data_IF_988243685899
#
_entry.id   IF_988243685899
#
_cell.length_a   1.000
_cell.length_b   1.000
_cell.length_c   1.000
_cell.angle_alpha   90.00
_cell.angle_beta   90.00
_cell.angle_gamma   90.00
#
_symmetry.space_group_name_H-M   'P 1'
#
loop_
_entity.id
_entity.type
_entity.pdbx_description
1 polymer ?
#
# COMPACT_ATOMS: atom_id res chain seq x y z
N UNK A 1 1.91 -5.49 -9.07
CA UNK A 1 1.44 -3.86 -9.30
C UNK A 1 2.91 -2.21 -9.05
N UNK A 2 3.24 -3.12 -7.98
CA UNK A 2 4.61 -1.88 -7.71
C UNK A 2 5.54 -2.03 -8.61
N UNK A 3 6.42 -3.34 -8.64
CA UNK A 3 7.68 -3.21 -9.61
C UNK A 3 7.10 -3.14 -11.23
N UNK A 4 5.92 -3.52 -11.44
CA UNK A 4 5.61 -3.61 -13.14
C UNK A 4 4.27 -3.18 -13.52
N UNK A 5 3.58 -2.38 -12.50
CA UNK A 5 2.58 -1.67 -13.03
C UNK A 5 2.07 -1.35 -14.59
N UNK A 6 2.84 -0.54 -14.90
CA UNK A 6 3.11 0.30 -16.45
C UNK A 6 3.01 -1.34 -17.42
N UNK A 7 3.64 -2.08 -17.34
CA UNK A 7 3.53 -3.71 -18.30
C UNK A 7 2.25 -4.26 -18.09
N UNK A 8 2.01 -4.44 -16.89
CA UNK A 8 0.97 -5.39 -16.43
C UNK A 8 -0.22 -4.74 -17.24
N UNK A 9 -0.26 -2.88 -16.94
CA UNK A 9 -1.75 -2.49 -17.06
C UNK A 9 -1.30 -1.95 -18.35
N UNK A 10 -0.90 -1.73 -19.06
CA UNK A 10 -0.62 -1.67 -20.66
C UNK A 10 -0.93 -3.15 -21.20
N UNK A 11 -0.58 -4.71 -20.98
CA UNK A 11 -0.97 -5.65 -21.38
C UNK A 11 -2.70 -6.18 -21.55
N UNK A 12 -2.87 -5.51 -19.54
CA UNK A 12 -4.29 -5.72 -19.85
C UNK A 12 -5.44 -5.59 -20.64
N UNK A 13 -5.01 -4.15 -21.10
CA UNK A 13 -5.99 -3.00 -22.05
C UNK A 13 -5.67 -3.74 -23.42
N UNK A 14 -4.41 -4.07 -23.98
CA UNK A 14 -4.13 -4.30 -25.26
C UNK A 14 -4.73 -5.80 -25.30
N UNK A 15 -4.77 -6.61 -24.20
CA UNK A 15 -5.26 -8.15 -24.39
C UNK A 15 -6.88 -8.23 -24.35
N UNK A 16 -7.41 -7.27 -23.70
CA UNK A 16 -9.09 -7.01 -23.35
C UNK A 16 -9.09 -7.59 -21.79
N UNK A 17 -8.00 -8.67 -21.18
CA UNK A 17 -8.01 -8.93 -20.02
C UNK A 17 -8.34 -7.71 -19.21
N UNK A 18 -9.53 -8.49 -17.36
CA UNK A 18 -9.77 -7.24 -16.69
C UNK A 18 -8.97 -7.84 -15.71
N UNK A 19 -8.30 -7.05 -15.11
CA UNK A 19 -7.37 -6.76 -13.56
C UNK A 19 -8.56 -6.68 -12.37
N UNK A 20 -9.16 -7.23 -11.39
CA UNK A 20 -9.69 -6.83 -10.27
C UNK A 20 -8.76 -7.37 -9.01
N UNK A 21 -9.36 -6.08 -8.51
CA UNK A 21 -8.14 -6.11 -7.26
C UNK A 21 -8.66 -7.21 -5.67
N UNK A 22 -7.81 -8.07 -4.78
CA UNK A 22 -7.75 -8.63 -4.29
C UNK A 22 -7.81 -7.89 -2.93
N UNK A 23 -6.66 -6.72 -2.83
CA UNK A 23 -6.45 -5.89 -1.67
C UNK A 23 -7.70 -5.00 -0.79
N UNK A 24 -7.84 -5.25 0.35
CA UNK A 24 -8.64 -4.71 0.98
C UNK A 24 -9.29 -3.43 0.14
N UNK A 25 -8.43 -2.30 0.17
CA UNK A 25 -8.25 -0.60 0.03
C UNK A 25 -8.99 -0.58 -1.73
N UNK A 26 -8.32 -1.27 -2.63
CA UNK A 26 -8.45 -1.45 -3.59
C UNK A 26 -9.58 -1.93 -4.17
N UNK A 27 -10.08 -3.36 -3.61
CA UNK A 27 -11.28 -3.92 -3.69
C UNK A 27 -12.57 -2.64 -3.09
N UNK A 28 -12.36 -2.30 -2.08
CA UNK A 28 -13.21 -0.90 -1.60
C UNK A 28 -13.55 0.26 -2.48
N UNK A 29 -11.80 0.45 -3.31
CA UNK A 29 -12.36 1.68 -4.55
C UNK A 29 -12.98 0.83 -5.72
N UNK A 30 -12.53 -0.17 -5.90
CA UNK A 30 -13.51 -1.12 -7.21
C UNK A 30 -14.68 -1.09 -7.00
N UNK A 31 -15.08 -1.37 -5.67
CA UNK A 31 -16.72 -1.67 -5.76
C UNK A 31 -17.24 -0.18 -5.79
N UNK A 32 -16.70 0.73 -4.94
CA UNK A 32 -17.22 1.98 -5.02
C UNK A 32 -17.30 2.63 -6.48
N UNK A 33 -16.49 2.08 -7.29
CA UNK A 33 -16.26 2.50 -9.16
C UNK A 33 -17.20 1.84 -9.79
N UNK A 34 -17.59 0.47 -9.37
CA UNK A 34 -19.13 -0.43 -10.43
C UNK A 34 -20.37 0.42 -10.85
N UNK A 35 -20.62 0.76 -11.97
CA UNK A 35 -21.32 1.41 -12.87
C UNK A 35 -20.83 2.98 -12.93
N UNK A 36 -19.47 3.62 -12.49
CA UNK A 36 -19.58 5.10 -12.43
C UNK A 36 -18.15 5.01 -13.67
N UNK A 37 -18.25 6.64 -14.37
CA UNK A 37 -17.39 6.86 -15.07
C UNK A 37 -15.86 7.04 -14.15
N UNK A 38 -14.77 6.23 -14.51
CA UNK A 38 -13.66 6.78 -14.35
C UNK A 38 -12.90 8.01 -14.01
N UNK A 39 -13.81 8.84 -15.28
CA UNK A 39 -13.41 9.84 -15.80
C UNK A 39 -13.86 11.29 -15.00
N UNK A 40 -15.16 10.51 -13.80
CA UNK A 40 -15.58 11.33 -12.87
C UNK A 40 -14.80 11.30 -11.56
N UNK A 41 -14.01 10.67 -11.80
CA UNK A 41 -13.11 10.24 -9.90
C UNK A 41 -12.85 12.05 -10.18
N UNK A 42 -12.62 12.27 -8.70
CA UNK A 42 -11.87 13.20 -8.26
C UNK A 42 -10.67 13.26 -7.68
N UNK A 43 -10.64 12.16 -6.15
CA UNK A 43 -9.61 11.77 -5.67
C UNK A 43 -10.28 10.25 -5.31
N UNK A 44 -8.70 9.99 -5.25
CA UNK A 44 -8.39 8.33 -4.05
C UNK A 44 -8.34 8.20 -2.85
N UNK A 45 -9.28 7.80 -1.40
CA UNK A 45 -8.67 7.66 -0.59
C UNK A 45 -8.29 6.44 0.14
N UNK A 46 -7.29 6.46 0.10
CA UNK A 46 -6.65 4.69 0.80
C UNK A 46 -7.16 5.19 2.34
N UNK A 47 -7.45 4.50 2.95
CA UNK A 47 -7.85 4.23 4.63
C UNK A 47 -6.28 3.59 5.15
N UNK A 48 -5.78 3.83 6.35
CA UNK A 48 -4.68 2.88 6.62
C UNK A 48 -4.91 2.15 8.29
N UNK A 49 -4.54 1.10 8.44
CA UNK A 49 -4.84 1.33 10.47
C UNK A 49 -4.09 2.63 10.71
N UNK A 50 -2.88 2.97 10.26
CA UNK A 50 -1.52 3.61 11.06
C UNK A 50 -0.72 2.03 11.96
N UNK A 51 -0.83 0.82 11.36
CA UNK A 51 0.09 0.21 12.29
C UNK A 51 0.18 -0.25 13.88
N UNK A 52 1.01 -1.09 14.44
CA UNK A 52 1.16 -1.43 16.16
C UNK A 52 1.48 -0.07 16.64
N UNK A 53 2.16 0.73 15.71
CA UNK A 53 3.15 1.93 16.41
C UNK A 53 2.69 3.47 16.04
N UNK A 54 0.93 3.39 15.83
CA UNK A 54 0.57 4.88 15.72
C UNK A 54 0.36 5.40 17.19
N UNK A 55 0.73 6.42 16.83
CA UNK A 55 1.01 7.36 18.13
C UNK A 55 2.59 7.30 18.90
N UNK A 56 3.07 6.76 18.55
CA UNK A 56 4.71 6.91 18.91
C UNK A 56 5.41 8.16 18.43
N UNK A 57 6.46 8.25 19.26
CA UNK A 57 7.59 9.35 18.70
C UNK A 57 8.40 8.97 18.23
N UNK A 58 9.15 9.17 17.30
CA UNK A 58 10.37 8.53 16.71
C UNK A 58 11.92 8.24 18.11
N UNK A 59 11.91 8.62 18.72
CA UNK A 59 12.84 8.18 20.21
C UNK A 59 12.38 6.77 20.76
N UNK A 60 10.40 6.65 21.18
CA UNK A 60 10.25 5.21 21.28
C UNK A 60 10.27 4.63 19.90
N UNK A 61 10.64 4.73 18.86
CA UNK A 61 10.80 3.46 17.88
C UNK A 61 12.09 3.28 17.53
N UNK A 62 12.97 4.14 18.61
CA UNK A 62 14.67 3.85 17.78
C UNK A 62 15.17 2.02 18.80
N UNK A 63 13.99 1.78 19.89
CA UNK A 63 14.71 1.02 20.40
C UNK A 63 13.36 -0.16 20.20
N UNK A 64 12.15 -0.27 19.36
CA UNK A 64 11.73 -0.87 18.81
C UNK A 64 11.89 -2.51 18.38
N UNK A 65 11.25 -4.00 18.74
CA UNK A 65 12.00 -5.12 18.33
C UNK A 65 11.07 -5.56 16.97
N UNK A 66 11.38 -6.36 16.22
CA UNK A 66 10.47 -7.22 15.54
C UNK A 66 9.17 -7.51 16.35
N UNK A 67 9.84 -8.32 17.56
CA UNK A 67 8.23 -8.88 18.37
C UNK A 67 7.47 -7.77 18.57
N UNK A 68 7.52 -6.36 18.90
CA UNK A 68 6.93 -4.98 19.10
C UNK A 68 5.82 -5.29 17.81
N UNK A 69 6.62 -5.06 16.63
CA UNK A 69 6.04 -4.69 14.87
C UNK A 69 5.09 -5.62 14.45
N UNK A 70 5.12 -7.13 15.36
CA UNK A 70 4.50 -7.70 14.78
C UNK A 70 3.23 -8.42 15.22
N UNK A 71 3.00 -7.18 16.56
CA UNK A 71 1.70 -7.28 17.25
C UNK A 71 0.33 -6.03 16.54
N UNK A 72 -0.18 -6.59 15.37
CA UNK A 72 -0.91 -5.93 14.85
C UNK A 72 -2.19 -5.80 14.78
N UNK A 73 -2.79 -4.81 15.19
CA UNK A 73 -3.88 -4.49 16.35
C UNK A 73 -5.38 -4.82 15.46
N UNK A 74 -5.66 -5.22 13.88
CA UNK A 74 -6.81 -5.17 13.52
C UNK A 74 -6.88 -6.76 12.52
N UNK A 75 -5.51 -7.32 12.52
CA UNK A 75 -5.47 -8.09 10.98
C UNK A 75 -4.08 -9.23 11.58
N UNK A 76 -4.42 -10.45 11.49
CA UNK A 76 -3.41 -11.72 11.68
C UNK A 76 -2.68 -11.70 9.94
N UNK A 77 -1.73 -11.45 10.47
CA UNK A 77 -1.24 -10.90 8.40
C UNK A 77 0.44 -12.08 8.63
N UNK A 78 0.59 -11.96 7.57
CA UNK A 78 2.45 -12.50 7.03
C UNK A 78 3.56 -11.73 7.64
N UNK A 79 4.46 -11.82 7.87
CA UNK A 79 5.14 -11.27 8.72
C UNK A 79 5.86 -9.95 8.20
N UNK A 80 6.08 -9.75 6.69
CA UNK A 80 6.95 -8.78 5.72
C UNK A 80 5.36 -7.74 5.73
N UNK A 81 4.33 -7.82 5.50
CA UNK A 81 2.95 -7.46 5.34
C UNK A 81 3.01 -6.71 6.72
N UNK A 82 3.26 -7.38 7.77
CA UNK A 82 2.98 -6.34 9.35
C UNK A 82 4.39 -5.64 9.27
N UNK A 83 5.64 -5.72 9.16
CA UNK A 83 6.52 -4.62 9.09
C UNK A 83 6.05 -3.75 8.14
N UNK A 84 5.72 -4.32 6.88
CA UNK A 84 5.42 -2.96 6.16
C UNK A 84 4.25 -2.01 7.07
N UNK A 85 3.16 -2.80 7.18
CA UNK A 85 2.38 -1.47 8.00
C UNK A 85 2.82 -1.09 9.08
N UNK A 86 3.75 -1.31 9.76
CA UNK A 86 4.63 -0.72 10.78
C UNK A 86 5.32 0.26 10.54
N UNK A 87 5.90 0.54 9.35
CA UNK A 87 6.55 1.26 8.68
C UNK A 87 5.99 2.55 8.16
N UNK A 88 4.28 2.19 7.48
CA UNK A 88 3.64 2.47 6.38
C UNK A 88 3.92 2.52 5.67
N UNK A 89 4.85 1.34 5.26
CA UNK A 89 5.46 1.64 3.55
C UNK A 89 4.09 0.61 2.91
N UNK A 90 3.73 -0.12 3.73
CA UNK A 90 2.33 -1.24 2.91
C UNK A 90 1.10 0.09 2.04
N UNK A 91 0.77 0.89 3.19
CA UNK A 91 0.22 2.31 2.09
C UNK A 91 1.10 2.87 1.04
N UNK A 92 2.08 3.38 1.30
CA UNK A 92 3.23 3.28 0.21
C UNK A 92 2.70 2.51 -1.05
N UNK A 93 3.21 1.45 -0.61
CA UNK A 93 2.92 0.15 -1.98
C UNK A 93 1.25 0.26 -2.41
N UNK A 94 0.63 0.48 -1.38
CA UNK A 94 -0.58 0.66 -1.85
C UNK A 94 -1.06 1.74 -2.82
N UNK A 95 -0.49 3.05 -2.62
CA UNK A 95 -0.29 3.99 -3.49
C UNK A 95 -0.36 3.97 -4.38
N UNK A 96 1.00 3.35 -4.60
CA UNK A 96 1.45 2.89 -6.41
C UNK A 96 0.60 2.26 -6.69
N UNK A 97 -0.30 1.25 -6.61
CA UNK A 97 -0.59 0.13 -6.88
C UNK A 97 -1.76 0.58 -7.16
N UNK A 98 -2.94 1.65 -6.69
CA UNK A 98 -4.00 2.26 -6.80
C UNK A 98 -3.55 3.06 -8.22
N UNK A 99 -2.22 3.78 -8.41
CA UNK A 99 -2.16 4.63 -9.74
C UNK A 99 -2.38 3.76 -10.98
N UNK A 100 -1.62 2.42 -10.70
CA UNK A 100 -1.88 1.95 -11.96
C UNK A 100 -3.08 0.82 -11.80
N UNK A 101 -3.38 0.68 -11.31
CA UNK A 101 -5.18 -0.17 -11.27
C UNK A 101 -6.05 0.68 -11.70
N UNK A 102 -6.32 2.27 -11.37
CA UNK A 102 -7.51 3.05 -11.37
C UNK A 102 -6.59 4.36 -12.27
N UNK A 103 -5.44 4.45 -12.82
CA UNK A 103 -4.96 5.45 -13.66
C UNK A 103 -5.25 6.76 -13.16
N UNK A 104 -4.77 6.94 -11.60
CA UNK A 104 -5.27 8.25 -10.92
C UNK A 104 -3.79 8.47 -10.47
N UNK A 105 -3.89 9.89 -10.80
CA UNK A 105 -1.68 10.66 -10.26
C UNK A 105 -1.85 10.32 -9.10
N UNK A 106 -0.75 10.38 -8.85
CA UNK A 106 -0.73 10.24 -6.87
C UNK A 106 -0.83 11.34 -5.94
N UNK A 107 -0.66 12.63 -6.74
CA UNK A 107 -0.96 13.71 -6.44
C UNK A 107 -2.95 14.11 -6.16
N UNK A 108 -3.61 12.62 -6.66
CA UNK A 108 -5.12 12.98 -6.17
C UNK A 108 -5.42 11.72 -5.73
N UNK A 109 -4.35 10.78 -4.70
CA UNK A 109 -4.59 9.94 -3.78
C UNK A 109 -4.02 9.85 -2.42
N UNK A 110 -5.20 10.51 -2.07
CA UNK A 110 -5.02 10.85 -0.55
C UNK A 110 -4.92 9.63 0.57
N UNK A 111 -3.62 9.67 1.45
CA UNK A 111 -3.98 8.32 2.43
C UNK A 111 -3.95 9.41 4.10
N UNK A 112 -5.24 8.65 4.79
CA UNK A 112 -5.80 8.92 5.66
C UNK A 112 -5.50 7.52 6.73
N UNK A 113 -5.43 8.31 8.00
CA UNK A 113 -5.73 6.99 8.84
C UNK A 113 -7.36 6.62 9.32
N UNK A 114 -7.44 5.54 9.67
CA UNK A 114 -8.69 4.74 9.93
C UNK A 114 -8.77 3.97 10.83
N UNK A 115 -7.64 3.94 11.91
CA UNK A 115 -7.89 3.11 13.07
C UNK A 115 -8.69 1.70 13.23
N UNK A 116 -9.99 2.13 13.08
CA UNK A 116 -10.78 0.97 13.41
C UNK A 116 -11.09 -0.29 11.95
N UNK A 117 -10.21 0.33 11.23
CA UNK A 117 -10.58 -0.20 9.38
C UNK A 117 -11.95 -0.49 8.81
N UNK A 118 -12.95 -0.19 9.42
CA UNK A 118 -14.59 -0.69 8.54
C UNK A 118 -14.88 -0.15 7.82
N UNK A 119 -14.26 1.41 7.05
CA UNK A 119 -14.29 1.89 6.50
C UNK A 119 -12.77 1.43 5.51
N UNK A 120 -12.87 0.92 4.66
CA UNK A 120 -11.78 0.07 3.68
C UNK A 120 -11.09 1.26 3.01
N UNK A 121 -11.68 1.79 2.18
CA UNK A 121 -11.56 3.06 0.88
C UNK A 121 -12.35 3.76 0.79
N UNK A 122 -12.14 5.25 0.08
CA UNK A 122 -13.22 5.97 -0.47
C UNK A 122 -12.90 6.59 -2.08
N UNK A 123 -13.99 6.77 -2.70
CA UNK A 123 -13.91 7.44 -3.80
C UNK A 123 -14.52 8.74 -3.54
N UNK A 124 -13.49 9.94 -4.13
CA UNK A 124 -14.40 11.50 -3.71
C UNK A 124 -14.47 11.42 -5.65
N UNK A 125 -15.92 11.76 -6.07
CA UNK A 125 -16.22 12.50 -7.45
C UNK A 125 -16.28 13.63 -7.71
N UNK A 126 -16.12 14.19 -8.83
CA UNK A 126 -15.89 15.67 -9.16
C UNK A 126 -17.50 16.61 -8.84
N UNK A 127 -18.48 16.17 -8.53
CA UNK A 127 -19.54 16.51 -7.91
C UNK A 127 -19.70 16.59 -6.48
N UNK A 128 -17.83 16.59 -5.72
CA UNK A 128 -17.92 16.54 -4.33
C UNK A 128 -18.66 15.48 -3.33
N UNK A 129 -19.39 14.22 -4.01
CA UNK A 129 -19.75 13.30 -3.53
C UNK A 129 -18.66 12.32 -3.65
N UNK A 130 -18.67 11.49 -2.08
CA UNK A 130 -18.21 10.66 -1.69
C UNK A 130 -18.38 9.40 -1.66
N UNK A 131 -17.93 8.05 -1.98
CA UNK A 131 -18.68 6.79 -1.77
C UNK A 131 -17.63 6.17 -0.78
N UNK A 132 -18.39 4.88 -0.18
CA UNK A 132 -17.29 4.14 0.91
C UNK A 132 -17.89 2.88 0.75
N UNK A 133 -16.72 2.19 0.81
CA UNK A 133 -17.27 0.52 1.02
C UNK A 133 -16.58 0.34 2.39
N UNK A 134 -17.56 -0.30 3.52
CA UNK A 134 -17.91 -0.77 4.49
C UNK A 134 -17.68 -2.14 4.74
N UNK A 135 -16.69 -2.72 5.87
CA UNK A 135 -16.89 -3.98 5.80
C UNK A 135 -16.35 -4.34 7.51
N UNK A 136 -16.76 -5.44 8.04
CA UNK A 136 -15.69 -5.88 9.17
C UNK A 136 -14.32 -6.13 8.39
N UNK A 137 -13.20 -6.19 8.90
CA UNK A 137 -11.75 -6.43 8.71
C UNK A 137 -11.77 -7.99 8.28
N UNK A 138 -12.51 -8.65 6.91
CA UNK A 138 -12.12 -9.27 6.75
C UNK A 138 -11.78 -10.24 5.24
N UNK A 139 -11.01 -10.65 4.48
CA UNK A 139 -10.75 -10.57 3.72
C UNK A 139 -11.55 -11.69 2.46
N UNK A 140 -12.40 -12.42 3.30
CA UNK A 140 -13.58 -13.10 2.93
C UNK A 140 -14.14 -12.28 2.20
N UNK A 141 -14.04 -11.04 2.28
CA UNK A 141 -15.38 -10.03 1.39
C UNK A 141 -14.69 -9.68 -0.12
N UNK A 142 -13.49 -8.96 0.02
CA UNK A 142 -12.73 -8.83 -1.37
C UNK A 142 -12.73 -10.33 -2.56
N UNK A 143 -12.06 -11.17 -1.45
CA UNK A 143 -11.68 -11.89 -2.27
C UNK A 143 -13.05 -12.85 -2.58
N UNK A 144 -14.29 -12.89 -2.09
CA UNK A 144 -15.22 -13.41 -2.93
C UNK A 144 -15.62 -12.35 -4.06
N UNK A 145 -15.63 -10.87 -3.75
CA UNK A 145 -16.20 -10.06 -4.63
C UNK A 145 -15.41 -10.07 -6.07
N UNK A 146 -13.90 -10.01 -5.96
CA UNK A 146 -13.06 -10.85 -7.25
C UNK A 146 -13.87 -11.42 -7.68
N UNK A 147 -13.88 -12.66 -7.48
CA UNK A 147 -14.31 -14.07 -7.73
C UNK A 147 -15.82 -14.02 -8.23
N UNK A 148 -16.70 -13.14 -8.08
CA UNK A 148 -18.40 -12.74 -7.99
C UNK A 148 -18.57 -12.01 -9.02
N UNK A 149 -17.92 -10.78 -8.85
CA UNK A 149 -18.17 -9.59 -10.02
C UNK A 149 -18.24 -9.62 -11.23
N UNK A 150 -19.77 -8.82 -11.31
CA UNK A 150 -19.90 -8.25 -11.03
C UNK A 150 -21.22 -8.34 -10.26
N UNK A 151 -21.53 -9.50 -10.15
CA UNK A 151 -22.56 -10.19 -9.16
C UNK A 151 -22.04 -10.18 -7.88
N UNK A 152 -23.13 -9.86 -6.55
CA UNK A 152 -22.50 -10.79 -5.24
C UNK A 152 -23.45 -12.00 -4.44
N UNK A 153 -22.51 -12.53 -3.68
CA UNK A 153 -23.02 -14.41 -3.43
C UNK A 153 -23.22 -13.73 -1.97
N UNK A 154 -23.94 -14.77 -1.36
CA UNK A 154 -24.10 -14.88 0.14
C UNK A 154 -22.40 -15.22 0.65
N UNK A 155 -22.74 -14.46 2.00
CA UNK A 155 -21.29 -14.32 2.28
C UNK A 155 -21.44 -14.97 3.70
N UNK A 156 -20.81 -16.61 3.24
CA UNK A 156 -21.04 -18.07 4.25
C UNK A 156 -20.01 -17.45 5.51
N UNK A 157 -20.41 -17.28 6.42
CA UNK A 157 -19.36 -17.39 7.69
C UNK A 157 -18.73 -16.02 7.26
N UNK A 158 -19.63 -15.33 7.10
CA UNK A 158 -19.06 -14.14 7.24
C UNK A 158 -20.06 -12.90 8.39
N UNK A 159 -19.28 -12.17 9.31
CA UNK A 159 -20.34 -11.47 10.14
C UNK A 159 -20.62 -10.40 9.22
N UNK A 160 -21.91 -9.91 10.18
CA UNK A 160 -22.47 -8.79 9.65
C UNK A 160 -21.87 -7.53 10.46
N UNK A 161 -21.85 -6.07 9.20
CA UNK A 161 -21.42 -4.78 10.19
C UNK A 161 -22.60 -4.49 10.69
N UNK A 162 -22.04 -4.08 12.21
CA UNK A 162 -23.09 -3.70 13.02
C UNK A 162 -22.75 -2.28 13.29
N UNK A 163 -23.05 -1.35 12.90
CA UNK A 163 -22.84 0.23 12.88
C UNK A 163 -23.49 0.57 14.19
N UNK A 164 -24.06 -0.19 14.91
CA UNK A 164 -24.73 0.56 16.60
C UNK A 164 -23.14 -0.31 17.57
N UNK A 165 -22.56 -1.46 17.01
CA UNK A 165 -21.80 -1.84 17.92
C UNK A 165 -20.17 -1.18 17.50
N UNK A 166 -20.09 -1.04 16.12
CA UNK A 166 -18.88 0.34 15.63
C UNK A 166 -18.79 1.12 16.18
N UNK A 167 -19.25 1.59 16.81
CA UNK A 167 -18.89 3.31 18.03
C UNK A 167 -18.41 4.25 17.11
N UNK A 168 -17.29 4.78 16.90
CA UNK A 168 -17.01 5.91 16.91
C UNK A 168 -16.03 5.54 15.58
N UNK A 169 -15.81 6.13 14.41
CA UNK A 169 -15.33 6.08 13.09
C UNK A 169 -14.57 7.37 13.20
N UNK A 170 -13.11 7.02 13.20
CA UNK A 170 -12.06 8.54 13.24
C UNK A 170 -11.12 8.37 12.18
N UNK A 171 -10.60 9.52 11.87
CA UNK A 171 -9.73 9.92 10.60
C UNK A 171 -8.52 10.89 11.07
N UNK A 172 -7.63 10.62 11.03
CA UNK A 172 -6.33 11.26 11.10
C UNK A 172 -5.63 11.25 10.04
N UNK A 173 -4.92 12.32 9.90
CA UNK A 173 -3.83 12.25 9.02
C UNK A 173 -2.36 11.62 9.41
N UNK A 174 -1.89 11.29 8.40
CA UNK A 174 -0.41 9.70 8.46
C UNK A 174 0.71 11.00 8.93
N UNK A 175 1.29 10.32 9.95
CA UNK A 175 2.60 11.12 10.45
C UNK A 175 3.88 10.28 9.33
N UNK A 176 3.91 11.32 8.56
CA UNK A 176 4.90 11.23 7.90
C UNK A 176 6.32 11.52 8.30
N UNK A 177 6.17 12.39 9.30
CA UNK A 177 7.85 12.80 9.98
C UNK A 177 8.07 11.44 10.84
N UNK A 178 7.32 10.86 11.80
CA UNK A 178 7.86 9.44 12.35
C UNK A 178 7.44 8.52 11.32
N UNK A 179 7.07 8.40 10.17
CA UNK A 179 7.06 7.23 9.33
C UNK A 179 7.29 7.63 7.94
N UNK A 180 8.51 7.85 7.60
CA UNK A 180 9.07 8.69 6.27
C UNK A 180 8.70 7.48 5.14
N UNK A 181 8.43 5.88 5.00
CA UNK A 181 8.34 5.15 4.23
C UNK A 181 7.29 6.10 3.33
N UNK A 182 6.19 6.67 3.76
CA UNK A 182 4.68 6.38 3.10
C UNK A 182 5.65 7.81 2.17
N UNK A 183 6.23 9.09 2.27
CA UNK A 183 6.91 10.14 1.44
C UNK A 183 7.92 9.46 0.62
N UNK A 184 8.51 8.13 0.69
CA UNK A 184 9.52 7.74 0.06
C UNK A 184 8.07 7.07 -0.74
N UNK A 185 7.46 6.57 -0.84
CA UNK A 185 6.59 5.73 -1.77
C UNK A 185 5.84 7.08 -3.26
N UNK A 186 5.30 7.91 -2.22
CA UNK A 186 4.83 9.17 -3.03
C UNK A 186 6.51 9.77 -3.88
N UNK A 187 7.37 10.05 -3.54
CA UNK A 187 8.27 10.33 -4.45
C UNK A 187 8.32 9.41 -5.61
N UNK A 188 9.03 8.60 -5.01
CA UNK A 188 8.97 7.14 -6.30
C UNK A 188 8.22 6.91 -6.99
N UNK A 189 6.63 7.19 -6.46
CA UNK A 189 6.05 7.06 -7.74
C UNK A 189 6.04 8.48 -8.58
N UNK A 190 5.93 9.78 -7.59
CA UNK A 190 6.31 10.93 -9.18
C UNK A 190 7.78 11.23 -9.73
N UNK A 191 8.83 10.13 -9.37
CA UNK A 191 10.17 10.24 -10.35
C UNK A 191 9.79 9.03 -11.45
N UNK A 192 8.73 8.17 -11.60
CA UNK A 192 8.21 7.45 -12.17
C UNK A 192 9.17 6.46 -12.78
N UNK A 193 8.66 5.66 -13.56
CA UNK A 193 10.30 4.90 -14.47
C UNK A 193 10.62 3.55 -12.93
N UNK A 194 11.82 3.18 -13.28
CA UNK A 194 11.95 2.22 -12.41
C UNK A 194 12.68 2.50 -10.90
N UNK A 195 11.91 3.70 -10.99
CA UNK A 195 12.22 4.25 -9.04
C UNK A 195 11.11 3.43 -7.62
N UNK A 196 9.83 3.07 -8.35
CA UNK A 196 8.99 2.18 -7.96
C UNK A 196 9.64 0.47 -7.92
N UNK A 197 10.63 0.50 -8.76
CA UNK A 197 11.15 -0.81 -8.36
C UNK A 197 12.38 -0.63 -7.24
N UNK A 198 12.74 -0.08 -7.43
CA UNK A 198 14.21 0.58 -6.20
C UNK A 198 13.73 0.14 -5.06
N UNK A 199 12.63 1.42 -5.11
CA UNK A 199 11.92 1.09 -3.38
C UNK A 199 11.08 -0.34 -3.18
N UNK A 200 10.61 -0.90 -3.67
CA UNK A 200 9.97 -2.35 -3.57
C UNK A 200 11.18 -2.91 -3.30
N UNK A 201 12.60 -3.30 -3.72
CA UNK A 201 13.43 -4.17 -4.45
C UNK A 201 14.17 -4.11 -2.76
N UNK A 202 14.42 -2.68 -2.61
CA UNK A 202 15.17 -2.16 -1.40
C UNK A 202 14.51 -2.62 0.15
N UNK A 203 12.91 -1.95 -0.20
CA UNK A 203 12.01 -2.69 1.35
C UNK A 203 12.22 -3.68 1.57
N UNK A 204 11.57 -4.77 0.63
CA UNK A 204 11.93 -6.25 0.65
C UNK A 204 12.90 -6.82 1.47
N UNK A 205 14.44 -6.52 1.01
CA UNK A 205 15.53 -6.88 1.65
C UNK A 205 15.70 -6.22 3.01
N UNK A 206 15.52 -4.95 3.41
CA UNK A 206 15.47 -4.12 4.52
C UNK A 206 14.32 -5.18 5.54
N UNK A 207 13.16 -5.13 5.24
CA UNK A 207 12.42 -5.91 6.35
C UNK A 207 12.49 -7.43 6.33
N UNK A 208 13.49 -7.69 5.60
CA UNK A 208 14.25 -9.19 5.76
C UNK A 208 14.82 -9.29 7.08
N UNK A 209 15.86 -7.55 6.70
CA UNK A 209 16.61 -8.00 7.33
C UNK A 209 16.73 -7.67 9.16
N UNK A 210 15.43 -6.62 8.94
CA UNK A 210 14.88 -6.18 10.53
C UNK A 210 14.08 -7.72 11.24
N UNK A 211 13.34 -8.03 10.06
CA UNK A 211 12.95 -9.55 10.85
C UNK A 211 14.20 -10.49 10.99
N UNK A 212 15.00 -10.03 10.82
CA UNK A 212 16.46 -11.37 11.21
C UNK A 212 17.10 -10.39 12.05
N UNK A 213 16.71 -9.10 13.05
CA UNK A 213 17.29 -8.75 14.14
C UNK A 213 19.07 -7.75 13.18
N UNK A 214 18.91 -7.65 12.31
CA UNK A 214 20.48 -7.00 11.91
C UNK A 214 20.11 -5.42 11.79
N UNK A 215 19.14 -5.49 11.55
CA UNK A 215 19.31 -3.96 11.43
C UNK A 215 18.19 -3.12 12.43
N UNK A 216 18.15 -1.67 12.79
CA UNK A 216 17.17 -1.07 13.44
C UNK A 216 15.88 -0.91 12.67
N UNK A 217 14.74 -0.27 13.25
CA UNK A 217 13.46 0.55 12.47
C UNK A 217 14.20 1.14 11.52
N UNK A 218 14.43 2.19 12.14
CA UNK A 218 14.75 3.48 10.97
C UNK A 218 15.70 3.31 10.40
N UNK A 219 16.68 2.10 9.97
CA UNK A 219 17.50 1.56 9.16
C UNK A 219 16.62 1.28 7.85
N UNK A 220 15.43 0.85 8.12
CA UNK A 220 14.51 0.90 7.13
C UNK A 220 14.49 2.05 5.54
N UNK A 221 13.57 3.23 6.66
CA UNK A 221 13.67 4.20 5.59
C UNK A 221 14.75 4.99 5.11
N UNK A 222 15.85 4.55 6.17
CA UNK A 222 17.08 5.21 5.60
C UNK A 222 18.14 4.91 4.43
N UNK A 223 18.12 3.27 4.45
CA UNK A 223 18.21 2.41 3.72
C UNK A 223 17.84 2.87 2.15
N UNK A 224 16.07 2.80 1.97
CA UNK A 224 15.44 3.10 1.29
C UNK A 224 15.42 4.69 0.35
N UNK A 225 15.83 5.34 1.27
CA UNK A 225 16.05 6.96 0.60
C UNK A 225 17.70 7.01 0.49
N UNK A 226 18.55 6.14 1.10
CA UNK A 226 20.00 6.15 0.29
C UNK A 226 20.04 5.12 -1.85
N UNK A 227 19.21 4.05 -1.13
CA UNK A 227 18.77 3.19 -2.32
C UNK A 227 18.21 4.40 -3.75
N UNK A 228 17.38 4.93 -3.63
CA UNK A 228 16.31 5.72 -4.04
C UNK A 228 17.52 6.68 -4.87
N UNK A 229 18.33 7.66 -3.85
CA UNK A 229 19.11 9.05 -4.33
C UNK A 229 19.92 8.38 -5.19
N UNK A 230 20.66 7.09 -5.03
CA UNK A 230 21.45 6.22 -5.95
C UNK A 230 21.44 5.78 -6.99
N UNK A 231 19.48 5.52 -7.13
CA UNK A 231 18.90 4.76 -8.40
C UNK A 231 19.62 5.94 -9.70
N UNK A 232 19.20 5.14 -11.15
CA UNK A 232 19.40 5.99 -12.26
C UNK A 232 18.44 5.22 -12.79
N UNK A 233 17.19 6.19 -12.92
CA UNK A 233 15.81 5.52 -13.70
C UNK A 233 15.77 4.90 -15.08
N UNK A 234 14.91 3.96 -15.32
CA UNK A 234 14.91 3.64 -16.68
C UNK A 234 13.20 4.43 -16.79
N UNK A 235 12.92 4.96 -17.43
CA UNK A 235 11.44 6.04 -17.58
C UNK A 235 10.52 5.36 -18.20
N UNK A 236 10.48 3.87 -19.30
CA UNK A 236 10.07 3.24 -19.47
C UNK A 236 10.66 1.85 -19.97
N UNK A 237 10.67 1.12 -18.43
CA UNK A 237 11.29 0.13 -18.83
C UNK A 237 11.05 -1.44 -19.12
N UNK A 238 11.38 -1.88 -20.21
CA UNK A 238 11.38 -3.26 -20.08
C UNK A 238 11.11 -4.49 -18.91
N UNK A 239 11.21 -5.96 -19.24
CA UNK A 239 10.96 -6.95 -18.07
C UNK A 239 12.82 -6.82 -17.51
N UNK A 240 13.05 -6.93 -18.61
CA UNK A 240 14.60 -7.03 -18.66
C UNK A 240 15.68 -5.65 -17.49
N UNK A 241 14.96 -4.41 -17.64
CA UNK A 241 15.25 -3.30 -17.53
C UNK A 241 14.88 -3.50 -15.94
N UNK A 242 13.46 -3.83 -15.31
CA UNK A 242 12.63 -3.93 -14.28
C UNK A 242 13.43 -5.38 -13.28
N UNK A 243 14.00 -6.27 -13.42
CA UNK A 243 14.39 -7.19 -13.38
C UNK A 243 16.07 -6.55 -13.01
N UNK A 244 16.70 -6.37 -13.65
CA UNK A 244 17.89 -5.47 -13.62
C UNK A 244 17.96 -4.66 -12.37
N UNK A 245 17.42 -3.73 -12.66
CA UNK A 245 17.13 -2.45 -11.78
C UNK A 245 16.30 -3.29 -10.16
N UNK A 246 15.79 -4.33 -10.03
CA UNK A 246 15.32 -5.04 -8.68
C UNK A 246 16.99 -5.87 -8.26
N UNK A 247 17.86 -6.33 -9.03
CA UNK A 247 18.98 -7.06 -8.84
C UNK A 247 20.12 -5.71 -8.55
N UNK A 248 20.19 -4.90 -8.94
CA UNK A 248 20.70 -4.07 -8.67
C UNK A 248 20.64 -2.90 -6.69
N UNK A 249 19.64 -2.91 -7.21
CA UNK A 249 18.88 -2.36 -5.96
C UNK A 249 19.14 -3.32 -4.16
N UNK A 250 18.65 -4.29 -4.58
CA UNK A 250 18.87 -5.36 -3.51
C UNK A 250 20.61 -5.54 -3.41
N UNK A 251 21.22 -5.39 -4.36
CA UNK A 251 23.07 -5.86 -3.94
C UNK A 251 23.12 -4.46 -2.96
N UNK A 252 23.20 -3.42 -3.68
CA UNK A 252 23.61 -2.07 -3.16
C UNK A 252 23.24 -1.86 -2.05
N UNK A 253 21.90 -2.42 -1.86
CA UNK A 253 21.04 -2.03 -0.10
C UNK A 253 22.02 -3.15 0.57
N UNK A 254 22.03 -4.35 0.35
CA UNK A 254 22.98 -5.51 1.45
C UNK A 254 24.66 -5.14 1.16
N UNK A 255 24.36 -4.43 0.34
CA UNK A 255 26.27 -3.68 0.50
C UNK A 255 26.50 -2.57 1.96
N UNK A 256 25.62 -1.86 1.72
CA UNK A 256 25.75 -1.09 2.43
C UNK A 256 24.95 -1.47 4.23
N UNK A 257 24.21 -2.57 4.20
CA UNK A 257 24.26 -2.76 5.43
C UNK A 257 25.54 -3.38 5.98
N UNK A 258 26.40 -4.19 5.15
CA UNK A 258 27.34 -4.60 5.59
C UNK A 258 28.88 -3.82 6.35
N UNK A 259 28.44 -2.38 5.44
CA UNK A 259 29.56 -1.32 5.72
C UNK A 259 29.26 -0.30 7.11
#
# INVERSE_FOLDING_TARGET
MVAGGEIVSRLAGSSGARIVPVDSEHSAIFQCLNGEDVGSVEKLILTASGGPFRGKTREELLSVSKSDALKHPNWQMGQKITIDSATLMNKGLEVIEARWLFGIEADRIDVIVHPQSIIHSMVEFKDKSVMAQLGNPDMRIPIQYALTYPQRKEGKGIESLDLLKAGSLTFEKPDCETFPCLGLAYEALRLGGTYTVALNAANEVLVEQFLNDRIGFYDIPRYIELALEKHSSVKEPGIDEILTADSQTRKFVMQQIEL
#
